data_IF_789670409711
#
_entry.id   IF_789670409711
#
_cell.length_a   1.000
_cell.length_b   1.000
_cell.length_c   1.000
_cell.angle_alpha   90.00
_cell.angle_beta   90.00
_cell.angle_gamma   90.00
#
_symmetry.space_group_name_H-M   'P 1'
#
loop_
_entity.id
_entity.type
_entity.pdbx_description
1 polymer ?
#
# COMPACT_ATOMS: atom_id res chain seq x y z
N UNK A 1 -2.90 12.67 9.98
CA UNK A 1 -2.28 13.54 9.79
C UNK A 1 -3.11 14.27 10.60
N UNK A 2 -3.53 14.49 10.47
CA UNK A 2 -3.93 15.96 11.93
C UNK A 2 -3.80 16.11 13.56
N UNK A 3 -3.71 14.43 13.90
CA UNK A 3 -3.08 14.04 15.24
C UNK A 3 -2.12 13.97 15.64
N UNK A 4 -1.10 13.15 14.14
CA UNK A 4 0.46 13.04 14.60
C UNK A 4 1.66 13.54 13.56
N UNK A 5 1.14 14.60 12.21
CA UNK A 5 1.89 14.54 11.49
C UNK A 5 1.72 14.03 9.91
N UNK A 6 2.19 14.90 8.99
CA UNK A 6 2.09 13.83 7.68
C UNK A 6 3.47 12.77 7.73
N UNK A 7 4.43 12.70 8.30
CA UNK A 7 5.56 11.81 8.74
C UNK A 7 4.65 10.57 8.96
N UNK A 8 4.00 10.90 10.03
CA UNK A 8 3.81 9.77 10.77
C UNK A 8 2.38 8.97 9.51
N UNK A 9 1.58 9.21 9.07
CA UNK A 9 1.44 9.18 7.72
C UNK A 9 1.84 8.47 6.42
N UNK A 10 3.13 9.01 6.28
CA UNK A 10 4.43 8.52 5.14
C UNK A 10 4.54 7.22 5.73
N UNK A 11 5.06 7.39 7.41
CA UNK A 11 5.57 5.83 7.56
C UNK A 11 4.09 4.65 7.67
N UNK A 12 2.90 4.78 8.27
CA UNK A 12 2.20 4.19 7.97
C UNK A 12 1.97 3.25 6.68
N UNK A 13 1.73 4.60 5.58
CA UNK A 13 1.68 4.07 3.91
C UNK A 13 2.55 3.47 3.41
N UNK A 14 3.84 3.49 3.62
CA UNK A 14 5.02 2.66 3.82
C UNK A 14 4.92 1.25 4.06
N UNK A 15 4.09 1.15 5.74
CA UNK A 15 4.23 -0.39 6.17
C UNK A 15 2.94 -0.95 5.74
N UNK A 16 1.63 -0.05 5.56
CA UNK A 16 1.26 -0.72 4.30
C UNK A 16 1.07 -1.38 3.00
N UNK A 17 2.20 -0.80 2.56
CA UNK A 17 2.76 -1.22 1.23
C UNK A 17 3.32 -2.61 0.89
N UNK A 18 4.39 -2.61 2.54
CA UNK A 18 5.43 -3.51 2.42
C UNK A 18 4.22 -4.46 3.28
N UNK A 19 3.45 -4.85 4.35
CA UNK A 19 2.40 -6.11 4.16
C UNK A 19 1.61 -6.53 3.21
N UNK A 20 1.09 -5.36 2.21
CA UNK A 20 0.53 -6.10 1.01
C UNK A 20 1.17 -6.51 0.14
N UNK A 21 2.35 -6.35 0.02
CA UNK A 21 3.56 -6.70 -0.85
C UNK A 21 4.04 -8.23 -0.23
N UNK A 22 3.75 -8.80 1.20
CA UNK A 22 4.59 -9.59 1.51
C UNK A 22 3.18 -10.46 1.21
N UNK A 23 1.83 -10.20 1.77
CA UNK A 23 1.01 -11.10 0.98
C UNK A 23 0.74 -11.66 -0.23
N UNK A 24 1.06 -10.58 -1.24
CA UNK A 24 0.73 -10.98 -2.85
C UNK A 24 1.81 -11.71 -3.39
N UNK A 25 1.53 -12.86 -4.50
CA UNK A 25 2.03 -13.22 -5.22
C UNK A 25 3.05 -12.29 -5.88
N UNK A 26 4.43 -12.77 -6.72
CA UNK A 26 5.35 -12.05 -7.42
C UNK A 26 4.78 -11.89 -9.20
N UNK A 27 3.34 -12.71 -9.02
CA UNK A 27 2.67 -12.20 -10.35
C UNK A 27 1.77 -11.10 -10.57
N UNK A 28 1.27 -11.16 -9.60
CA UNK A 28 0.13 -9.84 -8.52
C UNK A 28 1.34 -8.74 -8.97
N UNK A 29 0.40 -7.51 -8.87
CA UNK A 29 1.50 -6.15 -9.21
C UNK A 29 0.02 -5.53 -8.25
N UNK A 30 0.42 -4.52 -7.54
CA UNK A 30 0.08 -4.11 -6.27
C UNK A 30 0.62 -2.34 -6.46
N UNK A 31 -0.20 -1.37 -6.48
CA UNK A 31 0.22 0.19 -6.94
C UNK A 31 -0.79 1.31 -5.53
N UNK A 32 -0.03 2.25 -5.25
CA UNK A 32 -0.72 3.28 -4.76
C UNK A 32 -1.29 4.28 -5.65
N UNK A 33 -2.59 3.90 -5.73
CA UNK A 33 -3.19 5.10 -7.41
C UNK A 33 -3.25 6.53 -6.65
N UNK A 34 -3.60 6.89 -5.10
CA UNK A 34 -3.59 7.74 -4.66
C UNK A 34 -3.93 8.21 -3.36
N UNK A 35 -3.48 9.45 -3.12
CA UNK A 35 -3.77 9.67 -1.27
C UNK A 35 -2.93 8.57 -0.18
N UNK A 36 -4.19 8.00 0.47
CA UNK A 36 -4.20 6.81 0.85
C UNK A 36 -4.75 5.25 0.58
N UNK A 37 -5.18 5.21 -0.92
CA UNK A 37 -5.62 4.37 -1.71
C UNK A 37 -4.64 3.16 -2.81
N UNK A 38 -4.84 1.67 -2.29
CA UNK A 38 -4.39 0.81 -3.10
C UNK A 38 -4.99 0.04 -3.81
N UNK A 39 -4.49 -0.65 -5.45
CA UNK A 39 -5.21 -1.00 -6.14
C UNK A 39 -4.33 -2.43 -6.17
N UNK A 40 -5.26 -3.30 -6.47
CA UNK A 40 -4.14 -4.70 -7.11
C UNK A 40 -5.00 -5.24 -7.87
N UNK A 41 -3.85 -5.88 -8.82
CA UNK A 41 -3.92 -6.69 -10.26
C UNK A 41 -3.85 -7.66 -10.15
N UNK A 42 -4.67 -8.66 -10.13
CA UNK A 42 -4.42 -10.04 -10.13
C UNK A 42 -4.66 -11.14 -10.94
N UNK A 43 -3.84 -11.24 -12.49
CA UNK A 43 -4.00 -11.95 -13.47
C UNK A 43 -3.95 -12.78 -13.34
N UNK A 44 -3.61 -14.31 -12.35
CA UNK A 44 -3.67 -15.24 -12.57
C UNK A 44 -4.72 -15.95 -11.52
N UNK A 45 -6.31 -15.21 -11.66
CA UNK A 45 -7.23 -15.98 -10.37
C UNK A 45 -8.06 -17.34 -10.97
#
# INVERSE_FOLDING_TARGET
NDTLGHDAGDHILAEVARLIREQVRKTDMVCRWGGEEFLALLPET
#
